data_IF_626888605678
#
_entry.id   IF_626888605678
#
_cell.length_a   1.000
_cell.length_b   1.000
_cell.length_c   1.000
_cell.angle_alpha   90.00
_cell.angle_beta   90.00
_cell.angle_gamma   90.00
#
_symmetry.space_group_name_H-M   'P 1'
#
loop_
_entity.id
_entity.type
_entity.pdbx_description
1 polymer ?
#
# COMPACT_ATOMS: atom_id res chain seq x y z
N UNK A 1 16.35 4.25 12.80
CA UNK A 1 16.14 2.55 12.01
C UNK A 1 14.96 3.15 11.63
N UNK A 2 14.96 2.86 9.94
CA UNK A 2 13.20 2.99 9.10
C UNK A 2 13.11 1.66 9.62
N UNK A 3 11.66 1.10 9.91
CA UNK A 3 10.87 -0.03 10.07
C UNK A 3 11.07 -0.56 8.94
N UNK A 4 11.41 -1.86 8.85
CA UNK A 4 11.82 -3.01 7.61
C UNK A 4 10.52 -3.48 7.27
N UNK A 5 10.10 -2.90 7.12
CA UNK A 5 8.78 -3.73 6.48
C UNK A 5 8.30 -2.77 4.84
N UNK A 6 9.16 -2.27 4.17
CA UNK A 6 9.31 -1.75 3.44
C UNK A 6 9.67 -2.95 2.14
N UNK A 7 8.45 -2.77 1.37
CA UNK A 7 8.38 -3.82 0.29
C UNK A 7 7.40 -5.29 0.72
N UNK A 8 7.40 -5.38 1.87
CA UNK A 8 6.27 -6.30 2.47
C UNK A 8 4.88 -6.05 1.99
N UNK A 9 3.89 -7.17 2.61
CA UNK A 9 2.59 -7.02 2.23
C UNK A 9 1.95 -6.31 2.90
N UNK A 10 1.38 -5.21 2.56
CA UNK A 10 -0.10 -4.44 3.00
C UNK A 10 -1.08 -4.73 3.50
N UNK A 11 -1.60 -5.90 3.21
CA UNK A 11 -3.06 -6.78 2.77
C UNK A 11 -3.04 -8.35 3.70
N UNK A 12 -4.28 -8.29 4.11
CA UNK A 12 -4.36 -9.67 4.70
C UNK A 12 -3.44 -10.71 4.72
N UNK A 13 -3.28 -11.56 5.60
CA UNK A 13 -2.44 -12.25 5.39
C UNK A 13 -3.17 -14.10 4.40
N UNK A 14 -2.96 -14.78 3.48
CA UNK A 14 -3.01 -14.99 2.32
C UNK A 14 -3.35 -16.32 3.16
N UNK A 15 -4.61 -16.76 3.12
CA UNK A 15 -5.72 -17.83 3.43
C UNK A 15 -5.72 -18.70 1.67
N UNK A 16 -5.35 -20.21 1.85
CA UNK A 16 -5.74 -21.13 0.38
C UNK A 16 -5.06 -20.18 -0.84
N UNK A 17 -6.55 -20.13 -1.52
CA UNK A 17 -6.15 -19.86 -2.79
C UNK A 17 -6.72 -17.86 -2.88
N UNK A 18 -7.14 -17.36 -1.81
CA UNK A 18 -7.54 -15.92 -1.92
C UNK A 18 -6.02 -14.64 -2.36
N UNK A 19 -5.33 -15.54 -2.23
CA UNK A 19 -3.94 -14.34 -2.55
C UNK A 19 -3.62 -14.54 -4.39
N UNK A 20 -4.15 -15.60 -4.95
CA UNK A 20 -3.98 -15.74 -6.25
C UNK A 20 -5.30 -15.41 -7.13
N UNK A 21 -6.50 -14.94 -6.51
CA UNK A 21 -7.59 -13.88 -6.80
C UNK A 21 -7.43 -12.16 -6.40
N UNK A 22 -6.46 -11.79 -5.77
CA UNK A 22 -5.59 -10.24 -5.99
C UNK A 22 -4.46 -10.37 -7.03
N UNK A 23 -5.75 -9.60 -8.00
CA UNK A 23 -4.49 -9.42 -9.01
C UNK A 23 -3.42 -8.07 -9.03
N UNK A 24 -3.75 -7.10 -8.06
CA UNK A 24 -2.75 -6.31 -7.54
C UNK A 24 -2.61 -5.80 -6.12
N UNK A 25 -1.56 -6.28 -5.39
CA UNK A 25 -1.02 -5.99 -4.11
C UNK A 25 -0.80 -4.56 -3.65
N UNK A 26 -1.49 -4.28 -2.18
CA UNK A 26 -1.12 -3.07 -1.18
C UNK A 26 0.66 -3.70 -1.00
N UNK A 27 1.50 -2.50 -1.05
CA UNK A 27 2.76 -3.23 -0.32
C UNK A 27 3.20 -1.80 0.34
N UNK A 28 3.82 -2.05 1.07
CA UNK A 28 4.52 -1.11 2.38
C UNK A 28 5.21 -0.98 1.42
N UNK A 29 5.76 1.31 1.23
CA UNK A 29 6.80 1.57 1.00
C UNK A 29 7.57 2.51 2.07
N UNK A 30 8.83 3.36 1.89
CA UNK A 30 9.44 3.93 2.51
C UNK A 30 8.22 5.04 3.18
N UNK A 31 8.52 5.36 4.28
CA UNK A 31 7.81 6.44 5.25
C UNK A 31 9.06 7.71 4.47
N UNK A 32 7.73 8.57 4.48
CA UNK A 32 7.87 10.17 3.81
C UNK A 32 7.87 11.43 5.15
N UNK A 33 8.85 12.50 5.24
CA UNK A 33 8.17 13.56 5.92
C UNK A 33 7.73 14.75 4.64
N UNK A 34 6.06 14.56 4.90
CA UNK A 34 5.65 16.07 4.03
C UNK A 34 4.89 16.95 4.67
N UNK A 35 5.10 18.66 4.21
CA UNK A 35 4.51 18.82 4.89
C UNK A 35 4.73 19.13 6.77
N UNK A 36 5.56 18.54 7.13
CA UNK A 36 5.95 18.36 8.62
C UNK A 36 5.62 17.25 9.67
N UNK A 37 4.75 16.24 8.30
CA UNK A 37 4.07 15.36 8.36
C UNK A 37 4.74 14.02 8.19
N UNK A 38 4.64 12.95 8.98
CA UNK A 38 5.27 11.92 8.55
C UNK A 38 4.37 10.72 8.06
N UNK A 39 4.53 10.27 6.74
CA UNK A 39 3.42 9.60 6.01
C UNK A 39 4.00 8.28 5.44
N UNK A 40 3.41 7.35 5.53
CA UNK A 40 3.93 5.81 5.10
C UNK A 40 3.34 6.09 3.82
N UNK A 41 4.27 5.48 2.40
CA UNK A 41 4.06 5.04 1.35
C UNK A 41 3.41 3.67 1.02
N UNK A 42 2.31 3.77 0.03
CA UNK A 42 1.71 2.16 -0.07
C UNK A 42 1.91 2.48 -1.98
N UNK A 43 2.43 0.72 -2.07
CA UNK A 43 2.49 0.76 -3.58
C UNK A 43 1.71 -0.26 -3.95
N UNK A 44 1.20 -0.13 -5.09
CA UNK A 44 0.35 -1.26 -5.83
C UNK A 44 1.13 -1.74 -6.79
N UNK A 45 1.48 -3.23 -6.76
CA UNK A 45 2.08 -3.78 -7.59
C UNK A 45 1.36 -4.96 -7.91
N UNK A 46 1.64 -5.64 -9.26
CA UNK A 46 1.14 -6.25 -9.73
C UNK A 46 1.39 -7.99 -8.99
N UNK A 47 0.28 -9.25 -9.22
CA UNK A 47 0.75 -9.88 -8.06
C UNK A 47 1.43 -11.04 -8.72
N UNK A 48 2.67 -11.39 -8.99
CA UNK A 48 2.98 -12.41 -9.45
C UNK A 48 2.49 -13.78 -9.41
N UNK A 49 1.84 -13.97 -8.60
CA UNK A 49 0.90 -15.26 -8.37
C UNK A 49 -0.52 -14.93 -8.55
N UNK A 50 -1.31 -13.91 -9.33
CA UNK A 50 -2.70 -13.42 -9.71
C UNK A 50 -2.97 -15.15 -10.68
N UNK A 51 -4.26 -15.15 -10.40
CA UNK A 51 -4.90 -15.97 -11.68
C UNK A 51 -5.43 -15.50 -13.18
N UNK A 52 -4.93 -14.17 -13.27
CA UNK A 52 -5.36 -13.39 -14.08
C UNK A 52 -3.88 -13.81 -15.05
N UNK A 53 -3.65 -13.97 -16.37
CA UNK A 53 -2.72 -14.32 -16.62
C UNK A 53 -1.74 -12.97 -17.22
N UNK A 54 -2.65 -11.75 -17.42
CA UNK A 54 -2.25 -10.83 -17.75
C UNK A 54 -1.38 -10.63 -16.87
N UNK A 55 -1.72 -9.88 -15.82
CA UNK A 55 -1.14 -9.43 -14.31
C UNK A 55 -0.36 -10.07 -14.23
N UNK A 56 -0.27 -11.73 -14.15
CA UNK A 56 0.77 -12.41 -13.64
C UNK A 56 1.54 -12.11 -14.80
N UNK A 57 1.73 -12.28 -16.33
CA UNK A 57 3.16 -12.11 -17.11
C UNK A 57 3.14 -11.02 -16.90
N UNK A 58 2.73 -9.67 -16.72
CA UNK A 58 2.57 -8.16 -16.23
C UNK A 58 3.86 -8.15 -14.99
N UNK A 59 3.59 -9.03 -14.07
CA UNK A 59 4.24 -9.18 -13.09
C UNK A 59 5.61 -10.08 -13.06
N UNK A 60 5.87 -10.82 -13.72
CA UNK A 60 7.00 -11.81 -14.64
C UNK A 60 8.19 -10.60 -15.30
N UNK A 61 7.48 -9.74 -16.00
CA UNK A 61 8.14 -9.16 -16.38
C UNK A 61 9.37 -7.42 -15.63
N UNK A 62 8.25 -7.20 -14.62
CA UNK A 62 8.88 -6.66 -13.57
C UNK A 62 8.55 -6.33 -12.37
N UNK A 63 8.48 -7.38 -11.75
CA UNK A 63 8.11 -7.89 -10.19
C UNK A 63 7.66 -6.70 -9.22
N UNK A 64 8.73 -6.31 -9.25
CA UNK A 64 9.15 -4.63 -8.17
C UNK A 64 8.74 -3.58 -9.23
N UNK A 65 8.24 -3.25 -10.21
CA UNK A 65 7.54 -1.88 -10.55
C UNK A 65 6.19 -1.61 -9.98
N UNK A 66 6.38 -0.42 -9.14
CA UNK A 66 4.99 0.22 -8.58
C UNK A 66 4.07 0.96 -9.34
N UNK A 67 3.01 0.13 -10.08
CA UNK A 67 2.07 0.50 -10.77
C UNK A 67 1.43 2.18 -10.58
N UNK A 68 1.20 2.04 -9.23
CA UNK A 68 0.50 3.20 -8.53
C UNK A 68 1.46 3.17 -7.07
N UNK A 69 0.74 4.47 -5.77
CA UNK A 69 1.43 4.28 -4.77
C UNK A 69 0.20 5.95 -5.15
N UNK A 70 0.47 5.59 -3.39
CA UNK A 70 -0.46 6.97 -2.09
C UNK A 70 0.31 6.72 -1.10
N UNK A 71 0.27 8.11 -0.74
CA UNK A 71 0.83 8.48 0.78
C UNK A 71 -0.31 8.79 1.68
N UNK A 72 -0.06 7.57 3.19
CA UNK A 72 -1.01 7.74 3.85
C UNK A 72 -0.39 8.72 5.21
N UNK A 73 -0.75 9.45 6.06
CA UNK A 73 -0.15 10.08 6.90
C UNK A 73 -0.13 8.56 7.96
N UNK A 74 0.86 8.58 8.85
CA UNK A 74 0.77 7.88 9.85
C UNK A 74 0.38 9.51 10.72
N UNK A 75 -0.71 9.08 11.86
CA UNK A 75 -1.07 9.90 12.48
C UNK A 75 0.10 9.81 13.84
N UNK A 76 0.59 10.70 13.94
CA UNK A 76 1.33 10.94 15.18
C UNK A 76 1.41 10.06 16.37
N UNK A 77 2.14 9.54 16.81
CA UNK A 77 2.31 8.43 17.97
C UNK A 77 1.60 8.73 18.98
N UNK A 78 0.19 8.46 19.52
CA UNK A 78 -0.34 8.98 20.57
C UNK A 78 0.92 9.03 22.02
N UNK A 79 1.24 10.29 22.33
CA UNK A 79 1.87 10.54 23.70
C UNK A 79 1.51 9.00 24.66
N UNK A 80 2.07 8.32 24.89
CA UNK A 80 1.56 7.69 25.98
C UNK A 80 0.31 7.65 26.90
N UNK A 81 -0.99 6.85 26.59
CA UNK A 81 -1.85 7.08 27.50
C UNK A 81 -3.25 7.03 26.76
N UNK A 82 -3.83 6.31 25.74
CA UNK A 82 -4.92 5.97 25.42
C UNK A 82 -4.98 4.11 24.49
N UNK A 83 -5.74 3.71 24.79
CA UNK A 83 -6.10 2.37 24.47
C UNK A 83 -6.81 2.45 23.08
N UNK A 84 -6.81 1.32 22.85
CA UNK A 84 -7.32 1.12 21.09
C UNK A 84 -8.77 1.77 20.51
N UNK A 85 -8.58 3.16 20.14
CA UNK A 85 -9.39 3.39 18.86
C UNK A 85 -8.68 4.86 18.05
N UNK A 86 -8.18 4.28 16.90
CA UNK A 86 -7.67 4.92 15.75
C UNK A 86 -8.49 5.50 15.21
N UNK A 87 -9.35 5.79 15.11
CA UNK A 87 -10.50 6.63 14.55
C UNK A 87 -9.72 6.92 13.00
N UNK A 88 -9.79 6.24 12.33
CA UNK A 88 -9.34 6.52 10.35
C UNK A 88 -9.51 7.97 10.88
N UNK A 89 -8.80 9.08 10.30
CA UNK A 89 -9.58 10.45 10.14
C UNK A 89 -10.66 10.28 9.02
N UNK A 90 -11.42 10.85 9.02
CA UNK A 90 -12.81 11.21 8.22
C UNK A 90 -11.95 11.43 6.83
N UNK A 91 -12.03 10.57 5.73
CA UNK A 91 -11.12 11.21 4.22
C UNK A 91 -10.17 10.66 3.99
N UNK A 92 -9.23 9.46 4.69
CA UNK A 92 -8.02 9.24 4.74
C UNK A 92 -8.36 7.89 3.44
N UNK A 93 -9.76 7.10 3.63
CA UNK A 93 -9.54 6.47 2.42
C UNK A 93 -9.89 6.73 1.44
N UNK A 94 -11.33 8.04 1.18
CA UNK A 94 -10.93 8.58 -0.04
C UNK A 94 -9.98 9.40 -0.90
N UNK A 95 -8.81 9.76 -0.01
CA UNK A 95 -7.96 10.49 -0.75
C UNK A 95 -6.50 9.63 -1.55
N UNK A 96 -6.16 8.16 -0.25
CA UNK A 96 -6.20 6.83 -0.91
C UNK A 96 -6.22 6.58 -1.75
N UNK A 97 -7.51 6.26 -1.90
CA UNK A 97 -8.11 5.39 -3.28
C UNK A 97 -7.97 6.80 -4.36
N UNK A 98 -7.64 8.24 -4.48
CA UNK A 98 -8.31 9.10 -5.17
C UNK A 98 -6.77 9.30 -5.81
N UNK A 99 -5.38 9.64 -4.86
CA UNK A 99 -3.96 9.19 -5.20
C UNK A 99 -4.03 8.22 -5.79
N UNK A 100 -4.05 7.21 -5.67
CA UNK A 100 -4.17 5.35 -6.59
C UNK A 100 -4.61 5.54 -7.88
N UNK A 101 -5.81 5.84 -8.16
CA UNK A 101 -6.71 6.39 -9.64
C UNK A 101 -5.68 7.50 -10.19
N UNK A 102 -5.25 8.41 -9.52
CA UNK A 102 -4.66 9.44 -10.39
C UNK A 102 -2.55 9.19 -10.76
N UNK A 103 -2.57 8.09 -10.52
CA UNK A 103 -1.26 7.29 -10.29
C UNK A 103 -1.17 6.44 -11.57
N UNK A 104 -2.37 5.65 -11.69
CA UNK A 104 -2.39 4.65 -12.43
C UNK A 104 -2.88 5.17 -14.45
N UNK A 105 -2.99 6.54 -13.91
CA UNK A 105 -3.12 6.74 -15.63
C UNK A 105 -2.07 7.81 -15.75
N UNK A 106 -1.36 7.59 -15.23
CA UNK A 106 0.10 8.57 -15.63
C UNK A 106 0.91 8.10 -16.48
N UNK A 107 0.66 6.69 -16.80
CA UNK A 107 1.91 5.60 -17.42
C UNK A 107 1.66 5.69 -18.89
#
# INVERSE_FOLDING_TARGET
>A
MASSADGMRAAPTPCRDNDRMIGIRPEYGEILFKDGVAARRYYLRANKNAHDLTLRALAAKNAHAPWSYADVPLAGEPAKGSGPSQRCPEGVPREFFRDLIKNVTKR
#
